data_IF_218681547329
#
_entry.id   IF_218681547329
#
_cell.length_a   1.000
_cell.length_b   1.000
_cell.length_c   1.000
_cell.angle_alpha   90.00
_cell.angle_beta   90.00
_cell.angle_gamma   90.00
#
_symmetry.space_group_name_H-M   'P 1'
#
loop_
_entity.id
_entity.type
_entity.pdbx_description
1 polymer ?
#
# COMPACT_ATOMS: atom_id res chain seq x y z
N UNK A 1 16.56 -6.35 -12.69
CA UNK A 1 16.45 -5.32 -13.81
C UNK A 1 14.59 -5.39 -13.34
N UNK A 2 14.96 -4.22 -12.79
CA UNK A 2 13.50 -3.63 -12.28
C UNK A 2 13.04 -2.70 -13.28
N UNK A 3 11.83 -3.45 -13.91
CA UNK A 3 11.49 -2.58 -14.65
C UNK A 3 9.86 -2.43 -14.86
N UNK A 4 9.33 -2.19 -13.63
CA UNK A 4 8.14 -1.96 -13.28
C UNK A 4 8.30 -0.95 -11.72
N UNK A 5 9.41 -0.18 -11.72
CA UNK A 5 9.56 1.08 -11.16
C UNK A 5 10.32 1.86 -11.27
N UNK A 6 10.49 1.85 -12.69
CA UNK A 6 11.10 3.19 -13.93
C UNK A 6 10.12 4.03 -13.43
N UNK A 7 10.41 4.70 -12.12
CA UNK A 7 10.32 6.11 -12.36
C UNK A 7 11.03 6.94 -13.14
N UNK A 8 11.34 7.64 -14.04
CA UNK A 8 12.66 8.21 -14.73
C UNK A 8 14.29 8.38 -14.39
N UNK A 9 14.39 7.78 -13.87
CA UNK A 9 15.61 7.44 -12.96
C UNK A 9 16.59 7.92 -13.54
N UNK A 10 17.33 9.31 -13.86
CA UNK A 10 18.80 9.71 -14.30
C UNK A 10 19.54 9.78 -13.53
N UNK A 11 20.88 9.54 -14.08
CA UNK A 11 22.15 9.31 -13.43
C UNK A 11 21.99 10.64 -13.62
N UNK A 12 22.62 11.14 -12.32
CA UNK A 12 23.03 12.43 -11.83
C UNK A 12 24.31 13.03 -11.26
N UNK A 13 24.94 13.81 -11.27
CA UNK A 13 26.47 14.01 -11.40
C UNK A 13 26.38 14.14 -9.37
N UNK A 14 27.36 12.97 -8.82
CA UNK A 14 27.90 13.47 -7.21
C UNK A 14 29.23 13.75 -7.24
N UNK A 15 29.34 14.03 -5.57
CA UNK A 15 30.66 14.46 -5.29
C UNK A 15 31.53 13.35 -6.09
N UNK A 16 33.01 13.24 -6.85
CA UNK A 16 33.43 12.56 -7.32
C UNK A 16 32.98 11.92 -8.73
N UNK A 17 31.71 12.28 -9.25
CA UNK A 17 31.61 11.50 -10.62
C UNK A 17 32.16 11.61 -11.82
N UNK A 18 33.22 13.16 -11.77
CA UNK A 18 33.81 13.75 -12.71
C UNK A 18 34.78 13.08 -12.97
N UNK A 19 35.80 12.45 -11.60
CA UNK A 19 37.47 11.92 -11.52
C UNK A 19 36.67 10.11 -11.80
N UNK A 20 35.47 9.91 -11.19
CA UNK A 20 35.47 8.35 -11.62
C UNK A 20 34.93 8.18 -13.37
N UNK A 21 34.42 9.36 -14.36
CA UNK A 21 34.32 9.52 -15.67
C UNK A 21 35.61 9.45 -16.08
N UNK A 22 36.92 10.39 -15.53
CA UNK A 22 38.23 10.40 -15.82
C UNK A 22 38.74 9.17 -15.97
N UNK A 23 38.54 8.08 -14.42
CA UNK A 23 39.30 6.97 -14.77
C UNK A 23 38.12 5.65 -15.53
N UNK A 24 37.20 6.24 -15.72
CA UNK A 24 36.59 5.29 -17.01
C UNK A 24 37.23 5.39 -18.21
N UNK A 25 37.28 6.66 -18.51
CA UNK A 25 38.10 7.16 -20.09
C UNK A 25 38.87 6.72 -19.92
N UNK A 26 40.23 6.71 -19.16
CA UNK A 26 41.34 6.52 -18.96
C UNK A 26 41.61 4.82 -19.24
N UNK A 27 40.71 3.86 -18.58
CA UNK A 27 40.81 2.86 -18.82
C UNK A 27 40.03 1.95 -19.91
N UNK A 28 39.07 3.21 -20.46
CA UNK A 28 38.34 2.60 -22.21
C UNK A 28 39.27 2.95 -23.11
N UNK A 29 40.17 3.53 -22.62
CA UNK A 29 41.89 4.37 -23.81
C UNK A 29 42.58 3.00 -23.70
N UNK A 30 42.55 2.13 -22.91
CA UNK A 30 43.82 1.19 -22.34
C UNK A 30 43.23 0.00 -22.86
N UNK A 31 42.16 -0.51 -23.49
CA UNK A 31 41.06 -1.68 -23.45
C UNK A 31 41.43 -2.26 -24.20
N UNK A 32 42.35 -2.26 -24.99
CA UNK A 32 42.81 -3.21 -26.36
C UNK A 32 45.00 -2.75 -25.92
N UNK A 33 44.95 -4.03 -25.86
CA UNK A 33 46.58 -4.34 -25.66
C UNK A 33 47.03 -5.16 -26.67
N UNK A 34 48.32 -5.18 -26.48
CA UNK A 34 49.34 -6.25 -26.91
C UNK A 34 48.70 -7.52 -26.12
N UNK A 35 48.82 -7.70 -24.84
CA UNK A 35 47.93 -8.33 -24.11
C UNK A 35 46.71 -9.14 -23.96
N UNK A 36 45.62 -8.43 -25.19
CA UNK A 36 44.41 -8.59 -25.26
C UNK A 36 43.37 -7.60 -24.70
N UNK A 37 42.01 -7.68 -24.58
CA UNK A 37 40.83 -7.25 -24.42
C UNK A 37 40.83 -7.08 -22.54
N UNK A 38 40.92 -5.76 -21.77
CA UNK A 38 40.31 -5.78 -20.44
C UNK A 38 38.84 -5.11 -20.59
N UNK A 39 37.98 -5.66 -19.91
CA UNK A 39 36.64 -4.85 -19.65
C UNK A 39 36.58 -3.73 -18.97
N UNK A 40 36.14 -2.65 -19.63
CA UNK A 40 35.79 -1.47 -18.97
C UNK A 40 34.95 -0.95 -17.24
N UNK A 41 34.98 -0.81 -16.61
CA UNK A 41 34.29 -1.17 -15.08
C UNK A 41 33.12 -0.07 -15.56
N UNK A 42 32.19 -0.36 -14.94
CA UNK A 42 31.11 0.14 -14.90
C UNK A 42 31.45 1.75 -13.84
N UNK A 43 30.65 2.94 -14.70
CA UNK A 43 30.21 4.28 -13.70
C UNK A 43 29.56 3.35 -12.65
N UNK A 44 30.73 3.46 -10.68
CA UNK A 44 29.82 3.55 -9.83
C UNK A 44 29.50 5.05 -8.87
N UNK A 45 30.00 6.16 -9.98
CA UNK A 45 30.41 6.99 -9.09
C UNK A 45 28.81 7.74 -9.21
N UNK A 46 28.15 8.20 -9.04
CA UNK A 46 26.83 8.46 -9.73
C UNK A 46 25.77 8.68 -8.65
N UNK A 47 24.78 9.50 -8.04
CA UNK A 47 23.57 10.02 -8.05
C UNK A 47 22.79 9.74 -8.79
N UNK A 48 20.84 9.09 -8.69
CA UNK A 48 20.06 8.44 -8.92
C UNK A 48 18.98 9.72 -8.87
N UNK A 49 18.25 10.41 -9.94
CA UNK A 49 16.92 10.98 -9.12
C UNK A 49 16.01 10.78 -10.27
N UNK A 50 14.76 10.46 -9.17
CA UNK A 50 13.82 10.61 -9.89
C UNK A 50 13.36 12.00 -10.99
N UNK A 51 13.16 11.66 -12.30
CA UNK A 51 12.85 12.77 -13.06
C UNK A 51 11.43 12.88 -12.88
N UNK A 52 10.33 13.80 -12.98
CA UNK A 52 9.06 13.73 -13.00
C UNK A 52 8.67 15.36 -13.77
N UNK A 53 7.56 15.32 -14.22
CA UNK A 53 7.02 16.86 -14.03
C UNK A 53 6.62 17.31 -12.63
N UNK A 54 6.12 18.52 -12.43
CA UNK A 54 6.69 18.85 -11.39
C UNK A 54 4.79 18.85 -11.00
N UNK A 55 4.02 19.16 -11.66
CA UNK A 55 2.98 18.58 -11.51
C UNK A 55 1.89 17.26 -11.37
N UNK A 56 3.02 16.73 -11.83
CA UNK A 56 2.14 14.79 -11.99
C UNK A 56 1.76 14.41 -10.61
N UNK A 57 0.97 13.65 -10.09
CA UNK A 57 0.30 13.37 -8.92
C UNK A 57 1.33 11.79 -8.87
N UNK A 58 1.61 11.82 -7.43
CA UNK A 58 2.35 10.80 -6.66
C UNK A 58 1.34 9.44 -6.06
N UNK A 59 2.03 8.44 -7.06
CA UNK A 59 1.45 7.03 -6.91
C UNK A 59 2.01 6.81 -4.92
N UNK A 60 1.56 6.42 -3.96
CA UNK A 60 2.04 5.81 -3.04
C UNK A 60 2.65 4.30 -3.71
N UNK A 61 4.41 4.25 -2.71
CA UNK A 61 4.73 3.21 -3.10
C UNK A 61 4.51 2.19 -2.51
N UNK A 62 4.20 1.02 -3.23
CA UNK A 62 3.93 -0.04 -2.88
C UNK A 62 4.37 -1.40 -3.10
N UNK A 63 4.56 -2.56 -2.35
CA UNK A 63 4.76 -4.25 -2.37
C UNK A 63 3.74 -4.88 -2.28
N UNK A 64 4.11 -6.09 -3.42
CA UNK A 64 2.83 -7.10 -3.52
C UNK A 64 3.43 -8.11 -2.96
N UNK A 65 2.25 -8.97 -2.61
CA UNK A 65 2.58 -10.51 -2.03
C UNK A 65 1.07 -10.90 -2.20
N UNK A 66 1.26 -12.66 -2.92
CA UNK A 66 0.29 -13.52 -2.68
C UNK A 66 0.00 -13.96 -1.86
N UNK A 67 -1.10 -14.73 -1.72
CA UNK A 67 -1.14 -15.30 -0.10
C UNK A 67 -1.45 -16.91 -0.65
N UNK A 68 -0.23 -17.77 -0.65
CA UNK A 68 -0.03 -19.51 -1.14
C UNK A 68 0.22 -20.33 0.13
N UNK A 69 -0.49 -20.85 -0.60
CA UNK A 69 -0.39 -22.64 0.30
C UNK A 69 0.69 -23.53 0.17
N UNK A 70 1.62 -24.22 1.04
CA UNK A 70 2.59 -24.89 0.70
C UNK A 70 2.65 -25.89 -0.36
N UNK A 71 1.14 -26.53 -1.16
CA UNK A 71 0.85 -26.75 -2.38
C UNK A 71 0.96 -25.79 -3.31
N UNK A 72 1.39 -24.34 -3.45
CA UNK A 72 1.37 -23.34 -4.34
C UNK A 72 0.13 -22.95 -4.47
N UNK A 73 -0.65 -23.43 -4.52
CA UNK A 73 -2.31 -22.58 -4.80
C UNK A 73 -2.61 -21.69 -3.86
N UNK A 74 -3.26 -20.73 -4.30
CA UNK A 74 -4.18 -19.33 -3.48
C UNK A 74 -4.55 -20.10 -2.52
N UNK A 75 -4.10 -19.51 -1.13
CA UNK A 75 -4.59 -19.40 0.05
C UNK A 75 -6.11 -18.37 0.32
N UNK A 76 -7.23 -18.53 0.44
CA UNK A 76 -7.99 -17.90 0.73
C UNK A 76 -8.90 -17.19 1.88
N UNK A 77 -8.65 -16.26 2.39
CA UNK A 77 -8.97 -15.61 3.68
C UNK A 77 -10.25 -14.85 3.27
N UNK A 78 -11.35 -15.17 4.46
CA UNK A 78 -13.11 -14.83 3.82
C UNK A 78 -12.27 -13.24 4.09
N UNK A 79 -13.00 -12.15 3.09
CA UNK A 79 -13.33 -10.71 3.42
C UNK A 79 -13.64 -10.16 4.53
N UNK A 80 -14.96 -10.76 5.48
CA UNK A 80 -15.24 -10.33 6.33
C UNK A 80 -14.34 -9.84 7.63
N UNK A 81 -12.79 -11.07 7.71
CA UNK A 81 -12.06 -10.66 8.60
C UNK A 81 -10.22 -10.41 7.86
N UNK A 82 -10.88 -9.34 7.56
CA UNK A 82 -9.12 -9.09 6.50
C UNK A 82 -8.61 -8.30 7.34
N UNK A 83 -8.89 -8.01 8.14
CA UNK A 83 -7.93 -6.91 8.86
C UNK A 83 -6.81 -8.30 10.33
N UNK A 84 -7.50 -9.50 9.94
CA UNK A 84 -6.77 -10.39 10.72
C UNK A 84 -5.41 -10.43 9.48
N UNK A 85 -5.43 -10.56 8.71
CA UNK A 85 -4.23 -10.87 7.02
C UNK A 85 -3.93 -9.45 7.62
N UNK A 86 -3.85 -8.17 7.87
CA UNK A 86 -3.05 -7.29 8.39
C UNK A 86 -2.34 -6.83 8.78
N UNK A 87 -3.05 -7.92 10.25
CA UNK A 87 -2.19 -8.17 11.62
C UNK A 87 -1.42 -8.73 11.71
N UNK A 88 -1.54 -10.21 11.17
CA UNK A 88 -0.17 -10.99 10.80
C UNK A 88 0.58 -9.97 10.01
N UNK A 89 0.35 -9.53 8.98
CA UNK A 89 1.34 -9.36 7.98
C UNK A 89 2.33 -8.17 8.91
N UNK A 90 1.62 -7.31 9.07
CA UNK A 90 2.47 -5.83 10.43
C UNK A 90 2.71 -7.06 11.30
N UNK A 91 2.50 -7.87 12.05
CA UNK A 91 3.70 -8.63 13.36
C UNK A 91 4.65 -9.28 12.51
N UNK A 92 4.45 -10.13 11.37
CA UNK A 92 5.83 -10.41 10.31
C UNK A 92 6.72 -9.34 10.55
N UNK A 93 6.38 -7.83 9.83
CA UNK A 93 7.20 -6.38 9.72
C UNK A 93 7.56 -6.08 10.70
N UNK A 94 6.88 -5.76 11.92
CA UNK A 94 7.48 -5.36 13.38
C UNK A 94 9.00 -6.89 13.65
N UNK A 95 8.60 -7.77 13.58
CA UNK A 95 9.87 -8.95 13.85
C UNK A 95 10.92 -8.93 13.12
N UNK A 96 10.46 -8.52 11.56
CA UNK A 96 11.86 -8.68 10.43
C UNK A 96 12.27 -7.12 10.89
N UNK A 97 11.32 -6.01 10.88
CA UNK A 97 12.47 -4.60 11.67
C UNK A 97 13.16 -4.74 12.72
N UNK A 98 12.55 -5.59 13.65
CA UNK A 98 13.28 -5.45 14.98
C UNK A 98 14.76 -6.32 14.78
N UNK A 99 14.38 -7.15 14.10
CA UNK A 99 16.13 -8.05 13.95
C UNK A 99 17.03 -7.50 12.86
N UNK A 100 16.63 -6.99 12.01
CA UNK A 100 17.32 -6.21 10.93
C UNK A 100 16.76 -4.35 10.45
N UNK A 101 16.52 -3.66 11.14
CA UNK A 101 16.39 -2.45 10.71
C UNK A 101 16.98 -1.75 9.89
N UNK A 102 16.34 -0.73 9.16
CA UNK A 102 17.39 -0.22 8.33
C UNK A 102 18.53 0.79 9.06
N UNK A 103 19.45 1.54 8.34
CA UNK A 103 20.36 2.09 9.02
C UNK A 103 19.97 3.65 9.05
N UNK A 104 20.41 3.95 10.06
CA UNK A 104 19.85 5.57 10.65
C UNK A 104 18.40 5.84 10.66
N UNK A 105 18.10 4.58 11.76
CA UNK A 105 16.28 4.97 12.39
C UNK A 105 16.52 4.91 13.29
N UNK A 106 15.44 6.08 13.89
CA UNK A 106 15.31 6.37 15.62
C UNK A 106 15.01 4.36 15.96
N UNK A 107 15.42 4.63 17.83
CA UNK A 107 15.40 3.74 18.22
C UNK A 107 13.54 2.98 18.20
N UNK A 108 12.74 3.89 18.50
CA UNK A 108 11.29 3.58 18.61
C UNK A 108 10.96 3.53 17.14
N UNK A 109 11.31 3.96 16.15
CA UNK A 109 11.16 3.79 14.30
C UNK A 109 10.14 2.00 14.43
N UNK A 110 10.80 1.48 14.92
CA UNK A 110 9.79 0.40 14.77
C UNK A 110 8.36 0.60 15.30
N UNK A 111 8.09 0.70 16.68
CA UNK A 111 7.00 1.24 17.48
C UNK A 111 6.29 2.06 16.77
N UNK A 112 7.06 3.03 16.25
CA UNK A 112 6.27 4.54 15.60
C UNK A 112 5.58 4.00 14.13
N UNK A 113 6.38 3.94 13.32
CA UNK A 113 6.53 3.77 11.90
C UNK A 113 6.23 2.29 11.60
N UNK A 114 6.82 1.40 11.50
CA UNK A 114 6.03 -0.06 11.14
C UNK A 114 4.78 -0.44 12.08
N UNK A 115 4.95 -0.28 13.26
CA UNK A 115 3.50 -1.00 14.21
C UNK A 115 3.00 0.46 13.99
N UNK A 116 2.88 1.76 13.81
CA UNK A 116 1.95 2.36 13.46
C UNK A 116 1.51 3.10 14.86
N UNK A 117 2.23 3.33 16.05
CA UNK A 117 1.83 3.60 17.33
C UNK A 117 2.15 5.48 17.31
N UNK A 118 1.37 6.13 17.41
CA UNK A 118 1.36 7.76 16.78
C UNK A 118 2.26 8.13 18.34
N UNK A 119 3.63 9.36 18.35
CA UNK A 119 3.66 9.79 19.40
C UNK A 119 2.87 10.72 19.98
N UNK A 120 2.67 10.35 21.28
CA UNK A 120 1.99 11.76 22.20
C UNK A 120 2.10 13.14 21.63
N UNK A 121 1.16 13.68 21.26
CA UNK A 121 1.39 15.00 20.14
C UNK A 121 1.94 15.42 19.16
N UNK A 122 1.74 14.33 18.01
CA UNK A 122 2.45 14.76 16.85
C UNK A 122 1.11 14.80 15.80
N UNK A 123 1.16 16.00 15.57
CA UNK A 123 0.07 16.16 14.01
C UNK A 123 0.01 14.73 12.70
N UNK A 124 1.81 14.95 12.66
CA UNK A 124 2.08 14.14 11.76
C UNK A 124 2.26 12.88 11.68
N UNK A 125 1.85 11.76 11.54
CA UNK A 125 1.99 10.30 11.51
C UNK A 125 2.18 9.48 10.29
N UNK A 126 3.49 9.33 10.32
CA UNK A 126 3.76 7.90 8.70
C UNK A 126 4.13 6.70 9.56
N UNK A 127 3.62 5.79 8.38
CA UNK A 127 3.68 4.83 8.79
C UNK A 127 3.40 3.58 7.39
N UNK A 128 3.49 2.15 7.45
CA UNK A 128 3.24 1.17 6.61
C UNK A 128 2.03 1.13 6.46
N UNK A 129 0.96 0.80 5.86
CA UNK A 129 -0.12 0.54 5.74
C UNK A 129 -0.21 -1.14 5.23
N UNK A 130 -0.70 -1.91 5.80
CA UNK A 130 -1.08 -3.29 5.51
C UNK A 130 -2.16 -3.69 4.71
N UNK A 131 -2.20 -3.57 3.87
CA UNK A 131 -3.58 -3.47 2.70
C UNK A 131 -3.81 -5.24 1.92
N UNK A 132 -5.09 -5.67 2.61
CA UNK A 132 -5.39 -7.20 2.11
C UNK A 132 -6.34 -6.76 0.76
N UNK A 133 -5.86 -7.59 -0.13
CA UNK A 133 -6.97 -6.69 -1.21
C UNK A 133 -7.98 -8.23 -1.50
N UNK A 134 -9.13 -8.00 -1.55
CA UNK A 134 -10.55 -8.57 -1.83
C UNK A 134 -10.31 -9.10 -3.47
N UNK A 135 -10.25 -10.10 -4.12
CA UNK A 135 -10.46 -10.79 -5.25
C UNK A 135 -11.62 -9.44 -6.22
N UNK A 136 -11.52 -9.27 -7.26
CA UNK A 136 -12.44 -7.74 -8.11
C UNK A 136 -12.23 -8.27 -9.10
N UNK A 137 -13.04 -7.84 -10.02
CA UNK A 137 -12.83 -7.63 -11.37
C UNK A 137 -14.12 -8.67 -12.52
N UNK A 138 -14.52 -9.96 -12.14
CA UNK A 138 -15.19 -10.77 -13.03
C UNK A 138 -16.71 -10.69 -12.12
N UNK A 139 -17.98 -10.66 -12.64
CA UNK A 139 -19.12 -11.12 -11.98
C UNK A 139 -19.16 -11.85 -11.27
N UNK A 140 -18.62 -13.49 -11.52
CA UNK A 140 -18.62 -14.25 -10.62
C UNK A 140 -17.25 -14.49 -9.48
N UNK A 141 -16.63 -13.36 -9.58
CA UNK A 141 -15.34 -13.34 -8.53
C UNK A 141 -16.06 -13.60 -7.01
N UNK A 142 -14.84 -14.13 -6.03
CA UNK A 142 -15.51 -14.32 -4.88
C UNK A 142 -14.14 -13.90 -4.41
N UNK A 143 -15.16 -12.33 -3.69
CA UNK A 143 -14.59 -11.13 -2.90
C UNK A 143 -13.25 -11.66 -1.44
N UNK A 144 -13.21 -13.16 -1.71
CA UNK A 144 -11.75 -13.15 -0.44
C UNK A 144 -10.65 -12.91 -0.49
N UNK A 145 -9.99 -13.07 0.08
CA UNK A 145 -8.72 -12.14 0.02
C UNK A 145 -7.21 -13.06 0.06
N UNK A 146 -6.63 -12.86 -1.35
CA UNK A 146 -5.73 -14.15 -2.08
C UNK A 146 -4.50 -13.06 -1.65
N UNK A 147 -4.04 -11.99 -1.56
CA UNK A 147 -3.28 -10.80 -1.85
C UNK A 147 -3.14 -9.83 -0.63
N UNK A 148 -1.66 -9.28 0.10
CA UNK A 148 -1.64 -7.97 0.53
C UNK A 148 -0.67 -7.03 -0.27
N UNK A 149 -1.23 -6.02 -0.05
CA UNK A 149 -0.53 -4.88 -0.45
C UNK A 149 0.25 -4.04 0.77
N UNK A 150 1.67 -3.84 1.04
CA UNK A 150 1.69 -3.36 1.79
C UNK A 150 2.83 -1.50 0.98
N UNK A 151 1.98 -0.75 1.66
CA UNK A 151 2.24 1.12 0.91
C UNK A 151 3.18 1.64 2.31
N UNK A 152 4.00 2.21 1.78
CA UNK A 152 4.34 3.59 2.30
C UNK A 152 4.01 4.68 2.35
N UNK A 153 4.45 6.17 2.91
CA UNK A 153 3.92 7.20 2.73
C UNK A 153 5.30 7.32 1.33
N UNK A 154 5.04 8.90 0.74
CA UNK A 154 5.60 8.79 -0.43
C UNK A 154 6.98 9.26 -0.33
N UNK A 155 7.92 9.24 -0.76
CA UNK A 155 9.70 9.19 -0.52
C UNK A 155 10.19 8.14 0.33
N UNK A 156 9.74 7.12 0.79
CA UNK A 156 9.84 6.16 1.83
C UNK A 156 10.29 4.49 0.85
N UNK A 157 10.67 4.46 -0.44
CA UNK A 157 10.78 3.38 -1.47
C UNK A 157 11.61 2.71 -0.70
N UNK A 158 12.66 3.38 -0.37
CA UNK A 158 14.42 2.04 0.03
C UNK A 158 13.48 1.56 1.82
N UNK A 159 12.58 2.53 2.62
CA UNK A 159 12.63 1.35 3.43
C UNK A 159 11.01 0.38 3.18
N UNK A 160 10.56 0.70 2.56
CA UNK A 160 9.41 -0.30 1.58
C UNK A 160 9.85 -1.62 1.19
N UNK A 161 11.36 -1.18 0.32
CA UNK A 161 12.07 -2.53 -0.51
C UNK A 161 12.82 -3.02 0.92
N UNK A 162 13.13 -2.42 1.82
CA UNK A 162 13.76 -3.56 2.95
C UNK A 162 13.31 -3.98 3.41
N UNK A 163 11.95 -3.52 3.98
CA UNK A 163 10.70 -4.61 4.60
C UNK A 163 10.22 -5.60 3.33
N UNK A 164 10.17 -5.40 2.01
CA UNK A 164 9.41 -6.70 1.05
C UNK A 164 10.46 -7.50 0.91
N UNK A 165 11.65 -7.20 1.08
CA UNK A 165 12.62 -8.28 0.73
C UNK A 165 12.32 -9.15 1.93
N UNK A 166 12.67 -8.94 3.17
CA UNK A 166 12.95 -9.58 4.20
C UNK A 166 11.42 -10.22 4.73
N UNK A 167 9.55 -9.75 4.13
CA UNK A 167 8.74 -10.69 3.90
C UNK A 167 8.55 -11.81 2.95
N UNK A 168 9.30 -11.71 2.17
CA UNK A 168 9.24 -12.53 0.62
C UNK A 168 9.55 -13.49 1.54
N UNK A 169 8.83 -14.90 1.02
CA UNK A 169 9.12 -16.25 1.71
C UNK A 169 8.56 -16.62 2.93
N UNK A 170 8.28 -15.10 3.80
CA UNK A 170 7.84 -15.58 5.52
C UNK A 170 6.30 -16.26 5.38
N UNK A 171 6.51 -17.22 6.15
CA UNK A 171 4.36 -17.76 6.60
C UNK A 171 4.13 -16.58 7.68
N UNK A 172 2.89 -16.43 7.48
CA UNK A 172 2.11 -15.72 8.27
C UNK A 172 2.20 -16.58 9.68
N UNK A 173 2.18 -15.94 10.93
CA UNK A 173 1.97 -16.35 12.20
C UNK A 173 0.45 -15.74 12.69
N UNK A 174 -0.18 -16.96 12.80
CA UNK A 174 -1.65 -17.05 13.35
C UNK A 174 -1.71 -16.71 14.70
N UNK A 175 -2.55 -15.57 15.31
CA UNK A 175 -2.81 -15.30 16.87
C UNK A 175 -3.71 -16.41 17.41
N UNK A 176 -3.93 -15.69 18.66
CA UNK A 176 -5.01 -17.05 19.22
C UNK A 176 -6.33 -16.48 18.96
N UNK A 177 -6.61 -15.57 18.71
CA UNK A 177 -8.01 -15.32 17.51
C UNK A 177 -8.06 -15.51 16.64
N UNK A 178 -7.02 -16.45 15.41
CA UNK A 178 -6.76 -16.53 14.06
C UNK A 178 -6.41 -18.14 14.31
N UNK A 179 -7.35 -18.84 14.50
CA UNK A 179 -6.74 -20.07 14.16
C UNK A 179 -6.74 -20.68 12.85
N UNK A 180 -5.30 -20.87 12.01
CA UNK A 180 -5.05 -21.09 11.23
C UNK A 180 -4.08 -22.43 11.06
N UNK A 181 -5.06 -23.54 10.51
CA UNK A 181 -3.80 -24.56 10.85
C UNK A 181 -2.63 -24.53 9.90
N UNK A 182 -2.93 -24.62 8.66
CA UNK A 182 -2.09 -24.10 7.79
C UNK A 182 -1.79 -22.62 7.68
N UNK A 183 -0.86 -21.96 8.03
CA UNK A 183 -0.65 -20.54 7.32
C UNK A 183 -0.02 -20.52 6.35
N UNK A 184 -0.69 -18.99 5.27
CA UNK A 184 -0.19 -19.05 4.11
C UNK A 184 1.39 -18.44 3.96
N UNK A 185 1.69 -18.82 3.30
CA UNK A 185 3.46 -17.99 2.77
C UNK A 185 3.54 -16.88 1.59
N UNK A 186 3.72 -15.62 2.32
CA UNK A 186 3.85 -14.80 1.37
C UNK A 186 4.46 -14.66 0.21
N UNK A 187 4.49 -14.53 -0.99
CA UNK A 187 4.98 -14.70 -2.01
C UNK A 187 4.84 -13.44 -2.98
N UNK A 188 6.29 -12.97 -2.61
CA UNK A 188 6.58 -11.51 -3.16
C UNK A 188 6.20 -11.36 -5.21
N UNK A 189 5.47 -10.48 -5.73
CA UNK A 189 5.03 -10.28 -6.93
C UNK A 189 5.25 -9.12 -7.56
N UNK A 190 5.66 -8.77 -8.63
CA UNK A 190 5.61 -7.55 -9.84
C UNK A 190 4.75 -6.87 -10.70
N UNK A 191 3.91 -8.12 -10.91
CA UNK A 191 2.40 -7.74 -11.83
C UNK A 191 0.97 -9.13 -11.21
N UNK A 192 -0.22 -8.00 -11.01
CA UNK A 192 -1.13 -8.91 -11.27
C UNK A 192 -2.49 -8.46 -11.24
N UNK A 193 -3.25 -9.37 -11.76
CA UNK A 193 -4.18 -9.00 -12.84
C UNK A 193 -5.19 -8.41 -11.91
N UNK A 194 -5.48 -8.54 -10.48
CA UNK A 194 -6.45 -8.13 -9.76
C UNK A 194 -5.64 -6.59 -9.05
N UNK A 195 -4.88 -6.77 -8.85
CA UNK A 195 -3.69 -5.23 -8.56
C UNK A 195 -3.95 -4.30 -8.85
N UNK A 196 -3.85 -4.31 -10.28
CA UNK A 196 -4.16 -2.98 -10.93
C UNK A 196 -5.47 -2.41 -10.48
N UNK A 197 -6.09 -3.01 -10.73
CA UNK A 197 -7.43 -2.40 -10.46
C UNK A 197 -7.64 -1.09 -9.26
N UNK A 198 -6.76 -1.70 -8.39
CA UNK A 198 -6.37 -0.67 -7.10
C UNK A 198 -5.38 0.56 -7.48
N UNK A 199 -4.42 -0.02 -8.38
CA UNK A 199 -3.06 0.94 -8.46
C UNK A 199 -3.01 1.33 -9.80
N UNK A 200 -3.82 1.37 -11.18
CA UNK A 200 -3.55 2.08 -11.95
C UNK A 200 -4.02 3.65 -11.85
N UNK A 201 -3.86 4.50 -12.67
CA UNK A 201 -4.81 5.47 -12.71
C UNK A 201 -6.07 6.30 -12.97
N UNK A 202 -6.99 6.49 -12.58
CA UNK A 202 -8.33 6.55 -12.73
C UNK A 202 -8.95 7.65 -11.87
N UNK A 203 -9.98 8.00 -12.76
CA UNK A 203 -10.79 9.77 -12.38
C UNK A 203 -12.08 9.26 -11.63
N UNK A 204 -12.32 7.90 -11.89
CA UNK A 204 -13.24 7.25 -10.57
C UNK A 204 -12.63 6.48 -9.77
N UNK A 205 -13.03 6.61 -8.43
CA UNK A 205 -12.74 5.51 -7.57
C UNK A 205 -14.06 5.29 -6.49
N UNK A 206 -14.32 3.88 -6.11
CA UNK A 206 -15.11 3.59 -5.22
C UNK A 206 -14.18 2.39 -4.28
N UNK A 207 -14.88 2.73 -3.03
CA UNK A 207 -14.09 1.84 -1.61
C UNK A 207 -15.23 0.36 -2.05
N UNK A 208 -14.11 -0.31 -1.89
CA UNK A 208 -14.20 -2.18 -1.93
C UNK A 208 -13.93 -2.20 -0.57
N UNK A 209 -13.46 -1.50 0.55
CA UNK A 209 -13.70 -1.62 1.49
C UNK A 209 -14.30 -0.50 2.58
N UNK A 210 -15.17 -0.78 3.88
CA UNK A 210 -15.85 0.27 4.16
C UNK A 210 -14.83 1.61 4.49
N UNK A 211 -14.80 2.90 4.53
CA UNK A 211 -14.05 4.09 4.80
C UNK A 211 -14.54 4.37 5.99
N UNK A 212 -13.50 4.45 7.29
CA UNK A 212 -14.05 4.43 8.62
C UNK A 212 -13.79 6.13 8.73
N UNK A 213 -14.72 6.67 9.12
CA UNK A 213 -14.89 8.04 8.84
C UNK A 213 -13.75 8.49 10.73
N UNK A 214 -13.33 9.77 10.86
CA UNK A 214 -12.52 9.86 11.93
C UNK A 214 -13.42 11.01 13.16
N UNK A 215 -14.21 10.41 13.37
CA UNK A 215 -15.73 10.42 14.08
C UNK A 215 -17.30 9.32 14.27
N UNK A 216 -17.62 10.73 14.89
CA UNK A 216 -19.35 9.96 14.65
C UNK A 216 -19.83 10.91 14.30
N UNK A 217 -20.97 10.55 13.32
CA UNK A 217 -21.74 11.30 12.34
C UNK A 217 -23.10 11.47 13.39
N UNK A 218 -23.61 11.39 14.37
CA UNK A 218 -24.66 11.37 14.55
C UNK A 218 -25.87 10.99 13.88
N UNK A 219 -25.86 10.39 12.55
CA UNK A 219 -26.91 9.97 11.72
C UNK A 219 -27.33 11.49 11.34
N UNK A 220 -26.49 12.74 11.33
CA UNK A 220 -26.79 13.99 10.38
C UNK A 220 -26.14 14.27 9.53
N UNK A 221 -26.21 14.24 7.99
CA UNK A 221 -25.68 14.18 6.65
C UNK A 221 -24.76 15.31 6.75
N UNK A 222 -24.90 16.51 7.19
CA UNK A 222 -23.91 17.53 7.30
C UNK A 222 -22.66 17.33 7.98
N UNK A 223 -22.97 16.61 9.20
CA UNK A 223 -21.56 15.59 9.67
C UNK A 223 -20.26 14.83 9.15
N UNK A 224 -21.35 13.67 8.49
CA UNK A 224 -21.02 12.85 7.92
C UNK A 224 -20.09 13.39 6.39
N UNK A 225 -20.42 14.11 5.87
CA UNK A 225 -19.99 14.96 4.68
C UNK A 225 -18.58 15.71 5.22
N UNK A 226 -18.22 16.68 6.27
CA UNK A 226 -17.58 17.25 7.15
C UNK A 226 -15.96 16.04 7.36
N UNK A 227 -16.67 14.91 7.83
CA UNK A 227 -15.60 14.08 8.21
C UNK A 227 -15.51 13.22 7.01
N UNK A 228 -15.99 13.12 5.97
CA UNK A 228 -15.51 12.56 4.62
C UNK A 228 -14.21 13.72 4.14
N UNK A 229 -14.69 15.05 3.82
CA UNK A 229 -14.03 16.06 3.62
C UNK A 229 -12.27 15.71 4.66
N UNK A 230 -12.63 15.61 5.98
CA UNK A 230 -11.42 15.35 7.04
C UNK A 230 -10.69 14.18 6.43
N UNK A 231 -11.17 13.04 6.57
CA UNK A 231 -11.21 11.62 5.90
C UNK A 231 -10.20 11.73 4.55
N UNK A 232 -10.52 12.79 3.81
CA UNK A 232 -9.80 12.76 2.52
C UNK A 232 -8.02 13.72 2.67
N UNK A 233 -8.62 14.90 3.34
CA UNK A 233 -7.69 15.77 3.54
C UNK A 233 -6.66 14.61 4.73
N UNK A 234 -7.01 13.89 5.50
CA UNK A 234 -5.80 13.46 6.22
C UNK A 234 -5.48 11.91 5.46
N UNK A 235 -6.04 11.81 4.28
CA UNK A 235 -5.45 10.85 3.48
C UNK A 235 -4.25 11.34 2.43
N UNK A 236 -4.19 12.36 2.41
CA UNK A 236 -2.99 13.04 1.37
C UNK A 236 -4.12 13.66 0.39
N UNK A 237 -5.74 13.16 -0.36
CA UNK A 237 -6.47 13.32 -1.70
C UNK A 237 -6.46 15.06 -1.34
N UNK A 238 -5.72 15.41 -2.20
CA UNK A 238 -6.32 17.10 -1.77
C UNK A 238 -6.43 17.82 -3.75
N UNK A 239 -6.30 16.78 -4.30
CA UNK A 239 -7.25 16.92 -5.52
C UNK A 239 -9.01 16.97 -5.45
N UNK A 240 -9.16 17.99 -6.54
CA UNK A 240 -10.42 18.49 -6.01
C UNK A 240 -11.54 17.58 -6.59
N UNK A 241 -11.95 16.45 -5.80
CA UNK A 241 -13.63 15.94 -6.32
C UNK A 241 -14.66 16.22 -5.78
N UNK A 242 -15.42 15.44 -6.46
CA UNK A 242 -16.91 15.10 -5.82
C UNK A 242 -16.94 13.97 -5.13
N UNK A 243 -17.68 13.52 -4.11
CA UNK A 243 -18.01 12.42 -3.42
C UNK A 243 -19.31 12.07 -3.26
N UNK A 244 -19.59 10.52 -3.31
CA UNK A 244 -20.96 10.19 -2.49
C UNK A 244 -20.55 9.56 -1.66
N UNK A 245 -21.72 8.99 -0.58
CA UNK A 245 -21.67 7.56 0.19
C UNK A 245 -23.04 6.94 0.35
N UNK A 246 -22.62 5.90 0.86
CA UNK A 246 -23.58 4.99 1.13
C UNK A 246 -23.23 3.90 1.80
N UNK A 247 -24.15 3.05 2.17
CA UNK A 247 -24.11 1.90 3.09
C UNK A 247 -23.40 0.56 2.53
N UNK A 248 -23.34 0.50 1.25
CA UNK A 248 -23.68 -0.57 0.73
C UNK A 248 -22.13 -0.28 -0.99
N UNK A 249 -21.35 -1.17 -0.78
CA UNK A 249 -20.39 -0.97 -1.98
C UNK A 249 -20.80 -0.82 -3.49
N UNK A 250 -20.53 -0.45 -4.17
CA UNK A 250 -20.17 -0.44 -5.64
C UNK A 250 -20.42 -1.45 -6.08
N UNK A 251 -19.45 -2.44 -5.67
CA UNK A 251 -18.85 -3.79 -6.26
C UNK A 251 -19.51 -5.20 -5.46
N UNK A 252 -20.25 -5.62 -6.10
CA UNK A 252 -20.98 -6.58 -6.33
C UNK A 252 -20.09 -7.58 -4.95
N UNK A 253 -21.25 -8.31 -4.16
CA UNK A 253 -20.43 -9.32 -3.26
C UNK A 253 -19.99 -8.75 -2.19
N UNK A 254 -19.71 -7.40 -1.64
CA UNK A 254 -19.05 -7.00 -0.89
C UNK A 254 -19.77 -6.52 -0.22
N UNK A 255 -19.10 -6.41 1.43
CA UNK A 255 -20.31 -7.05 2.47
C UNK A 255 -20.73 -5.32 3.01
N UNK A 256 -21.34 -4.82 3.69
CA UNK A 256 -22.08 -3.49 3.99
C UNK A 256 -20.96 -2.49 5.21
N UNK A 257 -20.94 -1.17 4.77
CA UNK A 257 -20.48 -0.64 5.94
C UNK A 257 -20.79 -0.98 7.49
N UNK A 258 -22.35 -1.25 7.21
CA UNK A 258 -23.47 -1.88 8.47
C UNK A 258 -22.09 -2.79 9.33
N UNK A 259 -21.87 -3.34 10.65
CA UNK A 259 -21.57 -4.47 11.17
C UNK A 259 -22.36 -5.21 11.15
N UNK A 260 -23.96 -4.73 11.44
CA UNK A 260 -24.73 -5.97 11.35
C UNK A 260 -26.41 -5.43 10.43
N UNK A 261 -26.53 -6.29 10.31
CA UNK A 261 -28.26 -5.80 9.54
C UNK A 261 -29.77 -5.50 10.46
N UNK A 262 -30.77 -5.63 9.71
CA UNK A 262 -31.40 -5.02 10.74
C UNK A 262 -32.08 -6.38 11.42
N UNK A 263 -31.73 -7.20 11.57
CA UNK A 263 -32.07 -8.59 12.29
C UNK A 263 -30.84 -8.74 13.38
N UNK A 264 -29.68 -8.16 13.37
CA UNK A 264 -28.69 -8.28 14.26
C UNK A 264 -27.60 -8.89 13.80
N UNK A 265 -27.76 -9.26 12.96
CA UNK A 265 -26.65 -10.74 12.16
C UNK A 265 -25.62 -9.74 11.28
N UNK A 266 -24.17 -10.74 12.12
CA UNK A 266 -23.29 -9.86 10.73
C UNK A 266 -23.34 -9.66 9.45
N UNK A 267 -23.44 -8.15 9.16
CA UNK A 267 -23.23 -7.69 7.80
C UNK A 267 -22.62 -7.21 7.10
N UNK A 268 -21.42 -6.22 7.78
CA UNK A 268 -19.94 -6.06 7.83
C UNK A 268 -18.70 -6.62 7.92
N UNK A 269 -17.88 -5.43 8.13
CA UNK A 269 -16.35 -6.32 8.35
C UNK A 269 -15.74 -6.32 9.45
N UNK A 270 -15.01 -6.90 10.21
CA UNK A 270 -14.71 -7.05 11.89
C UNK A 270 -13.74 -5.70 11.53
N UNK A 271 -13.78 -4.93 12.01
CA UNK A 271 -13.08 -3.71 12.72
C UNK A 271 -12.17 -3.77 14.00
N UNK A 272 -11.05 -3.38 14.18
CA UNK A 272 -10.27 -3.28 15.43
C UNK A 272 -10.97 -2.27 16.32
N UNK A 273 -10.54 -3.01 17.53
CA UNK A 273 -11.38 -2.13 18.90
C UNK A 273 -11.60 -0.63 19.17
N UNK A 274 -10.86 -0.24 18.42
CA UNK A 274 -10.19 1.66 18.43
C UNK A 274 -10.83 1.66 17.00
N UNK A 275 -11.54 1.56 16.62
CA UNK A 275 -12.16 1.57 15.45
C UNK A 275 -13.97 1.85 15.47
N UNK A 276 -14.04 0.37 16.41
CA UNK A 276 -15.79 0.27 16.29
C UNK A 276 -16.89 0.80 16.70
N UNK A 277 -16.46 2.26 17.06
CA UNK A 277 -17.56 2.82 17.53
C UNK A 277 -17.53 3.65 16.19
N UNK A 278 -16.53 4.32 15.38
CA UNK A 278 -16.35 5.23 14.20
C UNK A 278 -17.09 4.51 13.05
N UNK A 279 -18.26 5.52 12.75
CA UNK A 279 -18.88 5.83 11.67
C UNK A 279 -18.44 5.16 10.40
N UNK A 280 -18.86 4.22 9.47
CA UNK A 280 -18.24 3.77 8.58
C UNK A 280 -19.48 4.16 7.12
N UNK A 281 -18.82 4.16 5.92
CA UNK A 281 -19.34 4.44 4.75
C UNK A 281 -18.99 3.84 3.82
N UNK A 282 -19.45 3.56 2.47
CA UNK A 282 -18.70 3.21 0.96
C UNK A 282 -18.91 4.20 0.95
N UNK A 283 -17.64 5.04 -0.25
CA UNK A 283 -17.68 5.86 -1.05
C UNK A 283 -17.46 5.66 -2.38
N UNK A 284 -17.96 6.83 -3.07
CA UNK A 284 -17.42 6.95 -4.51
C UNK A 284 -16.72 8.12 -4.67
N UNK A 285 -15.56 8.38 -5.49
CA UNK A 285 -15.38 9.90 -5.99
C UNK A 285 -15.32 10.06 -7.17
N UNK A 286 -15.17 10.82 -7.70
CA UNK A 286 -15.12 11.61 -9.02
C UNK A 286 -13.83 12.49 -9.16
N UNK A 287 -12.78 12.69 -9.35
CA UNK A 287 -12.00 13.59 -9.55
C UNK A 287 -12.44 14.43 -11.21
N UNK A 288 -12.53 16.14 -11.03
CA UNK A 288 -12.47 16.98 -11.53
C UNK A 288 -11.77 17.04 -12.92
N UNK A 289 -12.06 17.70 -13.85
CA UNK A 289 -11.90 17.55 -14.95
C UNK A 289 -10.87 16.86 -15.38
N UNK A 290 -11.26 15.19 -15.36
CA UNK A 290 -11.04 13.44 -15.66
C UNK A 290 -9.88 13.39 -15.11
N UNK A 291 -9.00 14.29 -14.24
CA UNK A 291 -8.20 13.79 -13.58
C UNK A 291 -7.24 12.44 -12.99
N UNK A 292 -6.56 11.74 -13.70
CA UNK A 292 -6.21 10.59 -13.46
C UNK A 292 -5.53 10.45 -11.80
N UNK A 293 -6.32 10.26 -11.04
CA UNK A 293 -5.33 10.05 -9.72
C UNK A 293 -5.17 8.59 -9.84
N UNK A 294 -3.02 8.34 -9.78
CA UNK A 294 -2.81 7.09 -9.36
C UNK A 294 -3.20 6.74 -7.78
N UNK A 295 -3.80 5.20 -7.90
CA UNK A 295 -3.94 4.24 -6.88
C UNK A 295 -2.39 3.85 -6.00
N UNK A 296 -2.23 3.26 -4.95
CA UNK A 296 -3.54 3.07 -3.92
C UNK A 296 -3.98 4.33 -3.74
N UNK A 297 -5.56 4.00 -3.46
CA UNK A 297 -6.17 5.12 -2.29
C UNK A 297 -6.61 4.52 -1.40
N UNK A 298 -6.35 5.02 -0.15
CA UNK A 298 -7.02 4.08 1.00
C UNK A 298 -7.70 5.44 1.53
N UNK A 299 -8.83 5.27 2.28
CA UNK A 299 -9.05 6.61 2.63
C UNK A 299 -9.81 6.10 4.36
N UNK A 300 -9.57 7.23 5.06
CA UNK A 300 -9.86 7.50 6.80
C UNK A 300 -9.16 6.53 8.12
N UNK A 301 -9.83 6.67 8.95
CA UNK A 301 -8.96 5.92 9.73
C UNK A 301 -8.63 4.48 10.05
N UNK A 302 -9.35 3.66 9.05
CA UNK A 302 -8.88 2.18 9.06
C UNK A 302 -7.74 2.11 7.88
N UNK A 303 -7.45 3.09 7.29
CA UNK A 303 -6.29 3.39 6.12
C UNK A 303 -5.00 2.27 5.86
N UNK A 304 -4.95 2.19 7.81
CA UNK A 304 -3.44 1.43 7.98
C UNK A 304 -4.02 0.09 7.90
N UNK A 305 -5.30 -0.94 7.89
CA UNK A 305 -5.38 -1.94 8.43
C UNK A 305 -6.06 -2.96 7.34
N UNK A 306 -6.37 -1.83 6.44
CA UNK A 306 -6.84 -2.81 5.04
C UNK A 306 -8.48 -2.09 5.06
N UNK A 307 -9.39 -1.31 5.43
CA UNK A 307 -10.29 -0.49 5.89
C UNK A 307 -10.25 0.74 5.05
N UNK A 308 -11.12 1.13 3.55
CA UNK A 308 -11.06 2.41 3.17
C UNK A 308 -10.63 2.44 2.01
N UNK A 309 -9.96 0.82 1.81
CA UNK A 309 -9.69 0.71 -0.31
C UNK A 309 -10.79 0.97 -1.12
N UNK A 310 -9.65 1.61 -1.74
CA UNK A 310 -10.51 2.01 -2.96
C UNK A 310 -9.98 1.09 -4.52
N UNK A 311 -11.00 1.24 -5.49
CA UNK A 311 -10.42 0.59 -6.75
C UNK A 311 -11.33 1.52 -7.48
N UNK A 312 -10.63 1.31 -9.23
CA UNK A 312 -10.63 2.27 -9.96
C UNK A 312 -12.04 1.40 -10.52
N UNK A 313 -12.85 3.04 -11.31
CA UNK A 313 -14.33 2.61 -11.82
C UNK A 313 -14.43 3.07 -13.10
N UNK A 314 -13.11 3.52 -13.92
CA UNK A 314 -13.62 3.95 -15.02
C UNK A 314 -13.64 3.26 -16.30
N UNK A 315 -14.88 3.13 -17.16
CA UNK A 315 -14.43 2.71 -18.34
C UNK A 315 -13.89 1.71 -18.97
#
# INVERSE_FOLDING_TARGET
PDALNAVNNLRTPSIGTLDALGRRHTAFLARISELGFTPVPPLIEFGVKAYRRADEIRSLPYALFELRNDDGSFFRYPQRQLVHIAGMVRHLAIEAMKLSPPEDVDDDWVKTYVAGHARPGSNEHRQFSYLPLPSIGHTHTDPAVRRVMITAPVGDDQLLQHLAIRLAGRQLKPTRRTKLEQPPTLVRILKDKVARFYTQPASNWASVTPVILPGHDDHKPAKTRRLIEKALAQSGIDQPCEFEWSAFSRFPKMLSAHRHDRQKRPAGYIRPDHLLTQTAVHLQLRFSDSLEVPGPLVIGSGRHCGLGLMAGIDP
#
